data_IF_072978157991
#
_entry.id   IF_072978157991
#
_cell.length_a   1.000
_cell.length_b   1.000
_cell.length_c   1.000
_cell.angle_alpha   90.00
_cell.angle_beta   90.00
_cell.angle_gamma   90.00
#
_symmetry.space_group_name_H-M   'P 1'
#
loop_
_entity.id
_entity.type
_entity.pdbx_description
1 polymer ?
#
# COMPACT_ATOMS: atom_id res chain seq x y z
N UNK A 1 -4.16 27.09 0.51
CA UNK A 1 -5.84 25.82 1.23
C UNK A 1 -5.91 26.49 2.40
N UNK A 2 -7.24 26.56 2.80
CA UNK A 2 -7.69 27.21 4.31
C UNK A 2 -7.41 26.32 5.29
N UNK A 3 -7.68 27.21 6.11
CA UNK A 3 -6.57 26.52 7.23
C UNK A 3 -7.36 24.95 8.32
N UNK A 4 -8.40 24.99 7.91
CA UNK A 4 -8.89 23.57 8.32
C UNK A 4 -9.16 22.70 7.60
N UNK A 5 -8.03 22.49 6.27
CA UNK A 5 -8.43 21.47 5.77
C UNK A 5 -6.87 20.16 6.08
N UNK A 6 -8.12 19.14 6.00
CA UNK A 6 -7.32 17.65 6.29
C UNK A 6 -6.44 17.14 5.19
N UNK A 7 -5.41 16.71 5.65
CA UNK A 7 -4.28 15.96 4.43
C UNK A 7 -3.88 15.22 5.16
N UNK A 8 -4.44 13.34 4.34
CA UNK A 8 -4.64 12.28 4.46
C UNK A 8 -3.77 11.60 3.16
N UNK A 9 -2.97 10.47 3.51
CA UNK A 9 -2.38 9.41 2.36
C UNK A 9 -2.57 8.12 2.95
N UNK A 10 -2.51 6.94 1.61
CA UNK A 10 -2.40 6.02 2.24
C UNK A 10 -0.97 5.05 2.09
N UNK A 11 -1.09 4.01 2.83
CA UNK A 11 0.03 3.22 2.71
C UNK A 11 -0.29 1.89 2.83
N UNK A 12 0.84 1.09 2.14
CA UNK A 12 0.50 -0.13 1.85
C UNK A 12 1.47 -1.00 2.39
N UNK A 13 1.09 -2.41 3.15
CA UNK A 13 2.57 -3.39 3.82
C UNK A 13 3.76 -3.37 2.56
N UNK A 14 5.09 -2.90 2.49
CA UNK A 14 6.06 -3.41 1.14
C UNK A 14 6.06 -4.19 0.61
N UNK A 15 6.06 -5.49 1.29
CA UNK A 15 6.48 -6.30 0.30
C UNK A 15 4.76 -7.04 -0.27
N UNK A 16 3.58 -6.16 0.49
CA UNK A 16 2.11 -7.18 -0.52
C UNK A 16 2.20 -5.82 -1.95
N UNK A 17 2.71 -4.57 -1.98
CA UNK A 17 2.88 -3.55 -2.52
C UNK A 17 4.18 -3.73 -3.91
N UNK A 18 5.25 -4.12 -3.09
CA UNK A 18 5.94 -4.41 -4.42
C UNK A 18 5.64 -5.52 -5.39
N UNK A 19 5.51 -7.21 -4.37
CA UNK A 19 4.94 -8.09 -5.05
C UNK A 19 3.44 -7.22 -6.17
N UNK A 20 2.67 -6.70 -5.75
CA UNK A 20 1.87 -6.55 -6.70
C UNK A 20 2.14 -5.31 -7.91
N UNK A 21 3.23 -4.72 -7.68
CA UNK A 21 3.65 -3.41 -8.32
C UNK A 21 4.45 -4.69 -9.33
N UNK A 22 5.19 -5.40 -8.75
CA UNK A 22 6.17 -6.25 -10.02
C UNK A 22 5.27 -6.80 -10.87
N UNK A 23 4.05 -7.56 -10.71
CA UNK A 23 3.51 -8.38 -11.68
C UNK A 23 2.34 -7.24 -12.31
N UNK A 24 1.57 -6.35 -11.69
CA UNK A 24 1.12 -5.51 -12.27
C UNK A 24 1.44 -4.87 -13.57
N UNK A 25 2.94 -4.26 -12.92
CA UNK A 25 3.43 -3.26 -14.07
C UNK A 25 4.82 -4.05 -15.10
N UNK A 26 4.33 -5.46 -14.76
CA UNK A 26 5.52 -6.55 -15.10
C UNK A 26 7.05 -5.93 -14.65
N UNK A 27 7.86 -5.59 -14.16
CA UNK A 27 8.41 -4.90 -13.70
C UNK A 27 9.78 -5.79 -14.43
N UNK A 28 9.88 -6.90 -14.18
CA UNK A 28 11.30 -7.51 -15.02
C UNK A 28 11.16 -7.24 -15.98
N UNK A 29 10.73 -7.28 -17.08
CA UNK A 29 10.39 -6.85 -18.18
C UNK A 29 10.55 -5.04 -19.22
N UNK A 30 9.40 -4.57 -18.02
CA UNK A 30 9.10 -3.31 -18.30
C UNK A 30 10.22 -1.93 -17.92
N UNK A 31 10.33 -2.48 -16.14
CA UNK A 31 11.72 -2.05 -15.97
C UNK A 31 12.86 -2.17 -16.20
N UNK A 32 13.19 -3.53 -15.62
CA UNK A 32 14.78 -4.48 -15.11
C UNK A 32 14.81 -4.60 -16.80
N UNK A 33 14.27 -4.52 -17.95
CA UNK A 33 14.39 -5.21 -19.43
C UNK A 33 14.90 -6.59 -19.45
N UNK A 34 14.40 -7.16 -18.71
CA UNK A 34 14.57 -8.80 -18.97
C UNK A 34 13.32 -9.61 -18.73
N UNK A 35 13.02 -10.09 -19.71
CA UNK A 35 11.23 -10.41 -19.25
C UNK A 35 11.21 -11.54 -19.26
N UNK A 36 12.16 -12.68 -18.58
CA UNK A 36 12.60 -13.80 -18.27
C UNK A 36 12.95 -14.10 -16.50
N UNK A 37 12.62 -12.36 -16.11
CA UNK A 37 12.93 -11.95 -14.93
C UNK A 37 11.65 -12.14 -14.11
N UNK A 38 11.59 -13.19 -13.51
CA UNK A 38 10.32 -13.46 -12.41
C UNK A 38 10.90 -12.70 -11.02
N UNK A 39 9.74 -12.08 -10.00
CA UNK A 39 9.78 -11.77 -8.93
C UNK A 39 11.07 -12.67 -7.97
N UNK A 40 10.61 -14.23 -8.26
CA UNK A 40 11.25 -15.22 -7.38
C UNK A 40 12.86 -15.37 -8.27
N UNK A 41 13.04 -15.09 -9.43
CA UNK A 41 14.27 -15.10 -10.18
C UNK A 41 15.37 -14.01 -9.34
N UNK A 42 14.76 -12.34 -9.20
CA UNK A 42 14.91 -11.73 -9.09
C UNK A 42 15.96 -11.54 -7.40
N UNK A 43 15.03 -12.17 -6.26
CA UNK A 43 15.12 -12.36 -5.58
C UNK A 43 15.72 -13.36 -5.13
N UNK A 44 16.22 -14.12 -6.28
CA UNK A 44 17.85 -15.00 -6.14
C UNK A 44 19.39 -13.76 -6.00
N UNK A 45 19.34 -12.99 -6.71
CA UNK A 45 20.58 -12.23 -6.15
C UNK A 45 20.97 -11.72 -4.79
N UNK A 46 21.99 -11.23 -5.06
CA UNK A 46 22.51 -10.17 -3.00
C UNK A 46 21.13 -8.73 -3.72
N UNK A 47 21.03 -8.58 -2.12
CA UNK A 47 20.22 -7.39 -2.29
C UNK A 47 20.76 -5.78 -2.85
N UNK A 48 22.01 -5.85 -2.58
CA UNK A 48 23.02 -5.14 -3.04
C UNK A 48 23.12 -4.60 -4.80
N UNK A 49 23.02 -5.81 -5.05
CA UNK A 49 22.72 -6.17 -6.81
C UNK A 49 21.98 -5.70 -7.21
N UNK A 50 20.66 -6.55 -6.26
CA UNK A 50 19.41 -5.68 -7.02
C UNK A 50 18.95 -4.24 -6.97
N UNK A 51 19.71 -3.69 -5.86
CA UNK A 51 19.56 -2.07 -6.04
C UNK A 51 20.35 -1.70 -7.08
N UNK A 52 21.55 -2.19 -6.91
CA UNK A 52 22.97 -1.30 -8.09
C UNK A 52 21.51 -1.92 -9.69
N UNK A 53 20.70 -2.70 -9.73
CA UNK A 53 20.03 -2.60 -11.48
C UNK A 53 18.80 -1.99 -11.21
N UNK A 54 18.37 -1.43 -9.95
CA UNK A 54 17.08 -0.45 -9.81
C UNK A 54 18.10 0.71 -10.16
N UNK A 55 19.00 1.06 -9.85
CA UNK A 55 19.91 2.43 -9.63
C UNK A 55 19.72 3.06 -10.92
N UNK A 56 20.65 1.82 -11.63
CA UNK A 56 21.02 1.95 -12.63
C UNK A 56 20.04 2.03 -13.97
N UNK A 57 18.79 2.78 -13.43
CA UNK A 57 17.63 2.71 -15.07
C UNK A 57 16.96 3.59 -13.53
N UNK A 58 16.46 4.72 -15.00
CA UNK A 58 14.60 5.26 -14.41
C UNK A 58 13.64 4.01 -13.91
N UNK A 59 13.26 4.89 -13.44
CA UNK A 59 11.58 4.23 -12.90
C UNK A 59 10.28 3.77 -13.63
N UNK A 60 10.45 2.93 -13.54
CA UNK A 60 9.20 2.11 -15.34
C UNK A 60 8.09 3.46 -14.97
N UNK A 61 7.82 4.01 -15.83
CA UNK A 61 7.54 5.38 -16.37
C UNK A 61 7.56 6.69 -15.79
N UNK A 62 8.73 6.70 -15.25
CA UNK A 62 9.04 7.97 -14.45
C UNK A 62 8.66 7.60 -13.23
N UNK A 63 7.45 6.99 -12.27
CA UNK A 63 6.76 6.56 -11.60
C UNK A 63 6.91 5.29 -10.59
N UNK A 64 7.14 3.99 -11.01
CA UNK A 64 7.17 3.06 -10.44
C UNK A 64 8.67 2.37 -10.35
N UNK A 65 9.32 1.87 -9.08
CA UNK A 65 10.00 1.46 -8.57
C UNK A 65 9.88 0.71 -7.28
N UNK A 66 11.03 0.84 -6.48
CA UNK A 66 11.35 0.20 -5.38
C UNK A 66 11.33 1.58 -4.46
N UNK A 67 11.08 1.63 -3.12
CA UNK A 67 10.57 2.59 -1.92
C UNK A 67 9.22 3.47 -2.55
N UNK A 68 8.34 2.88 -3.16
CA UNK A 68 7.63 3.33 -3.64
C UNK A 68 6.30 4.34 -3.12
N UNK A 69 6.24 3.79 -1.43
CA UNK A 69 5.64 5.13 -0.80
C UNK A 69 6.22 6.39 -0.85
N UNK A 70 7.93 6.03 -0.46
CA UNK A 70 9.04 7.15 -0.08
C UNK A 70 8.66 8.72 -1.77
N UNK A 71 8.32 7.43 -2.77
CA UNK A 71 8.73 8.51 -3.92
C UNK A 71 7.58 9.33 -4.19
N UNK A 72 6.10 8.35 -3.68
CA UNK A 72 5.46 9.51 -4.26
C UNK A 72 4.43 10.02 -2.92
N UNK A 73 5.37 9.92 -1.92
CA UNK A 73 5.73 11.50 -0.51
C UNK A 73 6.85 12.18 -1.70
N UNK A 74 7.29 11.88 -2.67
CA UNK A 74 8.38 13.10 -2.64
C UNK A 74 9.77 12.81 -2.54
N UNK A 75 10.19 11.97 -1.92
CA UNK A 75 11.59 11.44 -1.96
C UNK A 75 12.01 11.32 -2.72
N UNK A 76 13.49 11.84 -3.11
CA UNK A 76 14.92 11.68 -3.77
C UNK A 76 15.27 10.35 -4.18
N UNK A 77 15.52 9.41 -5.01
CA UNK A 77 15.52 8.43 -5.29
C UNK A 77 16.95 8.25 -4.82
N UNK A 78 18.00 9.52 -5.08
CA UNK A 78 19.10 9.14 -4.72
C UNK A 78 19.50 9.69 -2.89
N UNK A 79 18.28 9.80 -2.32
CA UNK A 79 18.06 9.40 -1.27
C UNK A 79 17.74 8.31 -0.21
N UNK A 80 17.52 7.52 -1.00
CA UNK A 80 16.81 6.29 -0.46
C UNK A 80 17.81 5.82 0.56
N UNK A 81 18.78 5.89 0.65
CA UNK A 81 19.96 5.57 1.65
C UNK A 81 21.08 6.36 2.55
N UNK A 82 20.27 7.56 2.34
CA UNK A 82 20.49 8.49 3.33
C UNK A 82 19.62 8.32 4.81
N UNK A 83 20.34 8.20 5.42
CA UNK A 83 19.63 8.13 6.74
C UNK A 83 19.04 8.96 7.70
N UNK A 84 19.55 10.14 7.48
CA UNK A 84 19.50 11.71 7.69
C UNK A 84 17.54 11.95 7.16
N UNK A 85 17.96 11.86 5.75
CA UNK A 85 16.62 11.60 4.60
C UNK A 85 15.64 10.98 5.14
N UNK A 86 15.87 9.80 5.70
CA UNK A 86 14.71 8.66 5.95
C UNK A 86 14.24 9.13 6.93
N UNK A 87 14.83 9.57 8.16
CA UNK A 87 14.47 10.24 9.36
C UNK A 87 13.24 11.28 8.94
N UNK A 88 14.20 12.48 8.43
CA UNK A 88 13.26 13.70 7.86
C UNK A 88 12.00 13.03 7.14
N UNK A 89 12.25 12.21 6.61
CA UNK A 89 10.68 11.83 5.83
C UNK A 89 9.60 11.63 6.28
N UNK A 90 10.19 10.72 7.75
CA UNK A 90 8.82 9.96 8.56
C UNK A 90 8.69 11.05 9.49
N UNK A 91 9.40 11.59 9.70
CA UNK A 91 9.27 12.62 10.93
C UNK A 91 8.04 14.10 10.37
N UNK A 92 8.42 14.38 8.94
CA UNK A 92 7.43 14.83 8.14
C UNK A 92 6.17 14.89 7.83
N UNK A 93 5.99 13.17 7.14
CA UNK A 93 4.86 12.35 6.89
C UNK A 93 3.54 12.40 8.59
N UNK A 94 4.53 12.23 9.38
CA UNK A 94 3.63 11.88 11.27
C UNK A 94 3.48 13.59 11.33
N UNK A 95 4.22 14.67 10.69
CA UNK A 95 3.28 15.77 11.42
C UNK A 95 2.72 16.11 10.26
N UNK A 96 2.75 16.28 9.18
CA UNK A 96 1.99 16.88 8.10
C UNK A 96 0.28 16.18 7.31
N UNK A 97 0.57 14.59 7.98
CA UNK A 97 -0.69 14.21 7.67
C UNK A 97 -1.67 14.01 8.68
N UNK A 98 -2.91 14.26 8.43
CA UNK A 98 -4.05 14.32 9.89
C UNK A 98 -4.62 12.95 10.15
N UNK A 99 -4.51 11.90 8.97
CA UNK A 99 -4.41 10.76 8.68
C UNK A 99 -3.53 9.54 7.89
N UNK A 100 -3.10 9.21 8.40
CA UNK A 100 -2.24 8.23 7.27
C UNK A 100 -3.26 6.65 7.44
N UNK A 101 -4.00 6.46 6.04
CA UNK A 101 -4.64 5.14 5.94
C UNK A 101 -4.07 4.19 5.64
N UNK A 102 -4.10 3.25 6.18
CA UNK A 102 -3.21 1.72 6.02
C UNK A 102 -3.93 0.88 4.79
N UNK A 103 -3.61 0.48 3.96
CA UNK A 103 -4.73 -0.32 2.44
C UNK A 103 -5.03 -1.66 3.65
N UNK A 104 -3.93 -2.32 4.21
CA UNK A 104 -4.08 -3.47 5.09
C UNK A 104 -5.13 -3.70 6.04
N UNK A 105 -5.16 -2.77 6.51
CA UNK A 105 -6.52 -1.97 7.47
C UNK A 105 -8.06 -1.06 6.92
N UNK A 106 -7.90 -1.08 5.75
CA UNK A 106 -8.72 -0.39 5.20
C UNK A 106 -10.66 0.36 5.78
N UNK A 107 -10.68 -0.75 6.51
CA UNK A 107 -12.35 -0.43 7.01
C UNK A 107 -11.84 0.18 8.38
N UNK A 108 -10.79 -0.10 8.72
CA UNK A 108 -9.85 0.62 10.47
C UNK A 108 -10.18 1.87 9.85
N UNK A 109 -9.56 2.30 8.75
CA UNK A 109 -8.57 3.51 8.10
C UNK A 109 -9.87 3.93 7.89
N UNK A 110 -10.50 3.81 6.98
CA UNK A 110 -11.97 4.58 6.92
C UNK A 110 -12.86 5.31 7.78
N UNK A 111 -13.06 3.89 8.57
CA UNK A 111 -13.94 4.59 10.03
C UNK A 111 -12.89 5.68 10.75
N UNK A 112 -11.79 5.89 10.91
CA UNK A 112 -11.36 7.06 11.39
C UNK A 112 -11.28 8.01 10.65
N UNK A 113 -11.26 7.97 9.23
CA UNK A 113 -11.31 9.30 8.54
C UNK A 113 -12.86 9.47 8.29
N UNK A 114 -13.68 8.92 8.68
CA UNK A 114 -15.22 9.22 8.52
C UNK A 114 -15.21 10.17 9.94
N UNK A 115 -14.59 10.09 11.09
CA UNK A 115 -14.37 10.64 12.35
C UNK A 115 -13.57 12.07 12.12
N UNK A 116 -12.20 11.98 11.24
CA UNK A 116 -11.87 12.76 10.91
C UNK A 116 -12.19 14.24 10.32
N UNK A 117 -12.93 13.63 9.44
CA UNK A 117 -13.64 14.52 8.29
C UNK A 117 -14.81 14.78 8.69
N UNK A 118 -15.80 14.36 10.24
CA UNK A 118 -17.15 14.60 10.59
C UNK A 118 -18.01 14.06 9.64
N UNK A 119 -17.84 12.61 9.04
CA UNK A 119 -18.94 12.34 7.98
C UNK A 119 -19.46 11.21 8.07
N UNK A 120 -20.58 11.20 8.34
CA UNK A 120 -21.84 9.46 8.32
C UNK A 120 -20.69 8.60 7.60
N UNK A 121 -20.46 7.68 8.36
CA UNK A 121 -20.45 6.15 7.95
C UNK A 121 -20.21 5.54 6.41
N UNK A 122 -21.42 5.73 6.34
CA UNK A 122 -22.48 5.30 4.72
C UNK A 122 -21.54 5.74 4.37
N UNK A 123 -20.80 7.25 4.29
CA UNK A 123 -19.98 7.90 2.72
C UNK A 123 -18.68 7.22 2.89
N UNK A 124 -18.24 6.21 3.62
CA UNK A 124 -16.97 5.91 3.66
C UNK A 124 -17.08 4.21 2.50
N UNK A 125 -18.42 3.77 2.54
CA UNK A 125 -18.66 2.63 1.75
C UNK A 125 -17.25 2.50 0.21
N UNK A 126 -17.36 1.54 0.28
CA UNK A 126 -16.18 1.31 -0.88
C UNK A 126 -16.60 -0.03 -1.64
N UNK A 127 -16.47 -0.83 -2.91
CA UNK A 127 -16.06 -1.79 -3.37
C UNK A 127 -14.52 -2.12 -3.70
N UNK A 128 -14.21 -3.01 -3.14
CA UNK A 128 -12.81 -3.62 -3.50
C UNK A 128 -12.31 -3.81 -4.87
N UNK A 129 -11.46 -2.80 -5.39
CA UNK A 129 -11.37 -3.17 -6.79
C UNK A 129 -9.68 -3.88 -7.32
N UNK A 130 -9.61 -4.39 -8.29
CA UNK A 130 -8.52 -5.20 -8.40
C UNK A 130 -7.65 -6.10 -6.97
N UNK A 131 -8.68 -6.36 -6.38
CA UNK A 131 -7.75 -7.50 -5.36
C UNK A 131 -7.31 -8.49 -6.55
N UNK A 132 -6.23 -9.09 -5.89
CA UNK A 132 -5.43 -10.37 -6.59
C UNK A 132 -6.26 -11.66 -5.84
N UNK A 133 -6.38 -12.43 -6.55
CA UNK A 133 -6.59 -14.25 -6.09
C UNK A 133 -5.55 -14.60 -5.41
N UNK A 134 -6.00 -15.17 -4.71
CA UNK A 134 -4.95 -15.57 -3.36
C UNK A 134 -3.57 -16.74 -4.11
N UNK A 135 -4.35 -17.31 -5.62
CA UNK A 135 -3.54 -17.91 -6.82
C UNK A 135 -2.24 -17.05 -7.44
N UNK A 136 -2.76 -15.87 -7.46
CA UNK A 136 -1.83 -14.63 -8.03
C UNK A 136 -0.70 -13.78 -7.19
N UNK A 137 -0.78 -14.31 -6.27
CA UNK A 137 -0.08 -13.73 -4.90
C UNK A 137 1.08 -14.72 -4.72
N UNK A 138 2.49 -13.99 -4.84
CA UNK A 138 3.33 -14.89 -5.06
C UNK A 138 3.48 -15.83 -3.27
N UNK A 139 3.61 -16.74 -3.85
CA UNK A 139 4.44 -17.71 -2.32
C UNK A 139 5.89 -17.42 -2.14
N UNK A 140 5.84 -16.32 -1.48
CA UNK A 140 7.34 -16.46 -0.88
C UNK A 140 7.59 -16.51 0.65
N UNK A 141 8.91 -16.97 0.78
CA UNK A 141 9.25 -17.07 1.94
C UNK A 141 9.63 -16.15 3.19
N UNK A 142 10.54 -16.89 4.09
CA UNK A 142 10.91 -15.39 4.78
C UNK A 142 11.56 -15.05 4.63
N UNK A 143 12.94 -15.67 3.81
CA UNK A 143 14.11 -15.02 3.22
C UNK A 143 13.61 -14.09 2.29
N UNK A 144 13.09 -14.22 1.18
CA UNK A 144 12.19 -13.66 0.07
C UNK A 144 11.76 -12.48 0.45
N UNK A 145 10.78 -12.30 1.69
CA UNK A 145 10.48 -11.60 2.26
C UNK A 145 11.25 -10.22 2.74
N UNK A 146 11.93 -10.61 3.42
CA UNK A 146 13.31 -9.71 4.29
C UNK A 146 13.99 -9.04 3.46
N UNK A 147 14.33 -9.83 1.91
CA UNK A 147 15.02 -9.51 1.17
C UNK A 147 14.47 -7.87 0.58
N UNK A 148 12.78 -7.79 0.30
CA UNK A 148 11.84 -7.13 -0.05
C UNK A 148 11.63 -5.96 0.49
N UNK A 149 12.09 -6.07 1.85
CA UNK A 149 11.60 -5.22 3.08
C UNK A 149 13.44 -4.53 3.04
N UNK A 150 14.45 -4.92 2.58
CA UNK A 150 15.80 -4.83 2.79
C UNK A 150 15.82 -3.64 1.36
N UNK A 151 15.44 -4.13 -0.01
CA UNK A 151 15.31 -3.18 -0.82
C UNK A 151 14.49 -2.03 -0.84
N UNK A 152 13.28 -2.46 -0.46
CA UNK A 152 11.99 -1.28 0.28
C UNK A 152 12.50 -0.87 1.69
N UNK A 153 13.86 -0.36 2.23
CA UNK A 153 14.14 0.12 3.45
C UNK A 153 13.64 1.20 3.99
N UNK A 154 13.52 1.88 2.99
CA UNK A 154 12.63 3.69 3.31
C UNK A 154 10.84 3.37 3.64
N UNK A 155 10.24 2.79 2.96
CA UNK A 155 9.03 2.36 2.80
C UNK A 155 8.41 1.31 3.97
N UNK A 156 9.61 0.39 4.52
CA UNK A 156 9.79 -0.65 5.58
C UNK A 156 9.71 0.35 6.52
N UNK A 157 10.52 1.19 7.29
CA UNK A 157 10.63 1.92 7.85
C UNK A 157 9.63 2.76 8.51
N UNK A 158 8.83 3.33 6.88
CA UNK A 158 7.62 4.38 6.61
C UNK A 158 6.54 3.64 7.43
N UNK A 159 6.28 2.73 7.14
CA UNK A 159 5.08 1.20 6.95
C UNK A 159 5.65 1.01 8.92
N UNK A 160 6.44 0.65 9.20
CA UNK A 160 6.49 0.34 10.63
C UNK A 160 5.82 1.53 11.75
N UNK A 161 6.58 2.41 11.48
CA UNK A 161 6.24 4.02 12.52
C UNK A 161 4.65 3.96 11.99
N UNK A 162 4.07 4.37 10.88
CA UNK A 162 2.62 4.79 10.85
C UNK A 162 1.91 4.14 11.41
N UNK A 163 2.28 2.53 11.28
CA UNK A 163 1.61 1.34 11.86
C UNK A 163 1.38 1.83 13.32
N UNK A 164 2.35 1.97 14.41
CA UNK A 164 2.42 2.71 15.05
C UNK A 164 1.93 3.38 15.74
N UNK A 165 1.38 4.37 15.07
CA UNK A 165 0.36 5.68 14.53
C UNK A 165 -0.87 5.24 14.40
N UNK A 166 -0.81 4.37 13.54
CA UNK A 166 -2.28 3.74 13.53
C UNK A 166 -3.00 3.30 14.46
N UNK A 167 -2.45 2.46 15.55
CA UNK A 167 -2.29 1.68 16.61
C UNK A 167 -2.76 2.85 17.25
N UNK A 168 -2.23 3.75 18.01
CA UNK A 168 -2.56 5.35 18.90
C UNK A 168 -3.86 5.61 18.15
N UNK A 169 -4.20 5.97 17.35
CA UNK A 169 -5.62 6.48 16.72
C UNK A 169 -6.86 5.50 17.41
N UNK A 170 -6.66 4.19 16.97
CA UNK A 170 -7.31 3.51 17.43
C UNK A 170 -7.90 3.28 19.03
N UNK A 171 -6.57 3.49 19.81
CA UNK A 171 -6.91 3.47 20.81
C UNK A 171 -7.43 4.85 21.47
N UNK A 172 -7.35 6.08 20.71
CA UNK A 172 -7.77 7.10 20.95
C UNK A 172 -9.38 7.33 20.45
N UNK A 173 -9.50 6.66 19.79
CA UNK A 173 -10.77 6.44 19.06
C UNK A 173 -11.91 5.44 19.73
N UNK A 174 -11.39 4.68 20.26
CA UNK A 174 -12.09 3.88 21.32
C UNK A 174 -11.59 2.39 20.92
N UNK A 175 -11.58 1.09 21.34
CA UNK A 175 -11.28 0.06 20.57
C UNK A 175 -12.54 -0.45 20.47
N UNK A 176 -13.84 -0.59 21.74
CA UNK A 176 -14.81 -1.04 21.47
C UNK A 176 -15.70 -0.47 20.21
N UNK A 177 -15.86 0.98 20.40
CA UNK A 177 -16.23 1.73 19.44
C UNK A 177 -15.64 1.83 17.93
N UNK A 178 -14.56 1.43 17.72
CA UNK A 178 -13.98 0.78 16.38
C UNK A 178 -14.09 0.06 16.00
N UNK A 179 -14.76 -1.40 16.82
CA UNK A 179 -15.02 -2.54 16.29
C UNK A 179 -16.43 -2.62 15.79
N UNK A 180 -17.03 -2.06 16.59
CA UNK A 180 -19.04 -1.84 15.82
C UNK A 180 -19.25 -0.68 14.95
N UNK A 181 -18.13 0.15 14.60
CA UNK A 181 -17.92 0.96 13.60
C UNK A 181 -17.04 0.00 12.10
N UNK A 182 -16.36 -1.02 12.79
CA UNK A 182 -15.56 -1.36 11.30
C UNK A 182 -16.89 -2.55 10.58
N UNK A 183 -17.07 -3.37 12.09
CA UNK A 183 -18.46 -4.02 11.70
C UNK A 183 -19.92 -3.44 10.85
N UNK A 184 -19.82 -2.03 11.24
CA UNK A 184 -21.23 -1.37 10.58
C UNK A 184 -21.05 -1.26 9.13
N UNK A 185 -19.35 -0.58 9.00
CA UNK A 185 -19.05 -0.49 7.64
C UNK A 185 -19.09 -1.80 6.71
N UNK A 186 -18.33 -2.78 6.72
CA UNK A 186 -18.43 -4.03 6.97
C UNK A 186 -20.10 -4.54 6.11
N UNK A 187 -20.76 -4.69 6.98
CA UNK A 187 -22.47 -4.69 6.47
C UNK A 187 -23.30 -3.47 5.32
N UNK A 188 -22.19 -2.02 5.42
CA UNK A 188 -23.16 -1.48 4.36
C UNK A 188 -21.89 -1.68 2.90
N UNK A 189 -20.88 -2.26 3.34
CA UNK A 189 -20.41 -2.38 1.60
C UNK A 189 -20.87 -3.99 1.37
N UNK A 190 -21.18 -4.90 2.25
CA UNK A 190 -22.03 -6.08 1.96
C UNK A 190 -23.19 -5.44 0.95
N UNK A 191 -23.58 -4.69 1.52
CA UNK A 191 -25.28 -4.35 0.99
C UNK A 191 -24.95 -3.38 -0.57
N UNK A 192 -23.97 -2.75 -0.60
CA UNK A 192 -23.80 -2.21 -1.61
C UNK A 192 -22.91 -2.93 -2.90
N UNK A 193 -22.44 -4.25 -2.38
CA UNK A 193 -21.58 -4.94 -3.30
C UNK A 193 -23.14 -5.83 -3.67
N UNK A 194 -23.87 -6.08 -3.09
CA UNK A 194 -25.03 -6.71 -3.81
C UNK A 194 -25.91 -6.28 -4.81
N UNK A 195 -25.93 -4.36 -4.17
CA UNK A 195 -26.39 -4.04 -5.36
C UNK A 195 -25.51 -3.69 -6.45
N UNK A 196 -24.48 -3.46 -6.19
CA UNK A 196 -23.32 -2.93 -8.00
C UNK A 196 -23.41 -3.81 -8.48
N UNK A 197 -22.82 -5.30 -7.83
CA UNK A 197 -22.15 -6.60 -8.22
C UNK A 197 -23.09 -7.46 -9.12
N UNK A 198 -24.24 -7.56 -9.14
CA UNK A 198 -25.31 -8.42 -9.85
C UNK A 198 -24.45 -9.09 -10.77
N UNK A 199 -24.31 -10.10 -10.50
CA UNK A 199 -23.96 -11.21 -11.52
C UNK A 199 -24.71 -11.26 -12.81
N UNK A 200 -24.94 -10.59 -13.61
CA UNK A 200 -25.97 -11.54 -15.33
C UNK A 200 -25.20 -12.71 -15.36
N UNK A 201 -25.88 -14.10 -15.23
CA UNK A 201 -25.93 -14.82 -15.50
C UNK A 201 -24.78 -15.34 -16.99
N UNK A 202 -23.59 -15.28 -16.91
CA UNK A 202 -23.15 -15.88 -17.96
C UNK A 202 -23.82 -16.29 -19.15
N UNK A 203 -24.38 -16.34 -20.23
CA UNK A 203 -25.01 -17.37 -21.49
C UNK A 203 -24.00 -18.13 -21.95
N UNK A 204 -24.10 -19.64 -21.08
CA UNK A 204 -23.47 -20.21 -21.97
C UNK A 204 -23.97 -20.59 -22.95
N UNK A 205 -23.21 -19.57 -24.01
CA UNK A 205 -22.77 -19.89 -25.82
C UNK A 205 -22.90 -21.58 -25.60
N UNK A 206 -23.63 -22.62 -25.32
CA UNK A 206 -22.98 -23.13 -26.38
C UNK A 206 -23.08 -23.45 -27.74
N UNK A 207 -22.15 -24.03 -28.46
CA UNK A 207 -21.99 -24.30 -30.29
C UNK A 207 -20.23 -24.53 -29.97
#
# INVERSE_FOLDING_TARGET
MPNDSKWITVMREPVALFDSSYHYFSLGNNWLKNKSLTLKNLLSYATDDIIKMCENRARYGYAFGHNQMAFDLGMDEKQFRNETAIETLISTVTAEFDLVLVADFMLISLVLLADLLCWPLEQMAFIALNTRETSAVSQLTELERKKILELNNVDSRLYDHLLRILKAKIEEYGVERIEEDVMRLAAINDDLESKCLKIEPQKTDNL
#
